data_IF_365970040567
#
_entry.id   IF_365970040567
#
_cell.length_a   1.000
_cell.length_b   1.000
_cell.length_c   1.000
_cell.angle_alpha   90.00
_cell.angle_beta   90.00
_cell.angle_gamma   90.00
#
_symmetry.space_group_name_H-M   'P 1'
#
loop_
_entity.id
_entity.type
_entity.pdbx_description
1 polymer ?
#
# COMPACT_ATOMS: atom_id res chain seq x y z
N UNK A 1 28.07 -15.60 5.22
CA UNK A 1 29.33 -15.08 5.48
C UNK A 1 28.93 -13.18 4.71
N UNK A 2 28.44 -12.31 4.78
CA UNK A 2 28.13 -11.29 3.79
C UNK A 2 29.27 -10.65 3.26
N UNK A 3 29.52 -10.90 2.13
CA UNK A 3 30.89 -10.46 1.23
C UNK A 3 30.31 -8.69 1.47
N UNK A 4 31.95 -8.09 1.31
CA UNK A 4 32.53 -7.26 1.17
C UNK A 4 31.83 -6.32 -0.05
N UNK A 5 31.89 -6.95 -1.27
CA UNK A 5 31.20 -6.97 -2.71
C UNK A 5 29.58 -6.85 -2.14
N UNK A 6 28.82 -7.22 -1.62
CA UNK A 6 27.45 -7.28 -1.49
C UNK A 6 27.00 -6.03 -0.66
N UNK A 7 27.90 -5.64 0.35
CA UNK A 7 27.78 -4.40 0.89
C UNK A 7 27.77 -3.13 0.13
N UNK A 8 28.77 -3.13 -0.66
CA UNK A 8 29.05 -2.31 -1.45
C UNK A 8 28.53 -2.32 -2.82
N UNK A 9 27.40 -3.02 -2.89
CA UNK A 9 26.89 -3.23 -4.38
C UNK A 9 25.53 -2.47 -3.43
N UNK A 10 24.94 -3.42 -2.12
CA UNK A 10 23.90 -2.78 -1.54
C UNK A 10 23.92 -1.07 -1.62
N UNK A 11 24.97 -0.56 -1.26
CA UNK A 11 25.12 0.79 -0.85
C UNK A 11 25.17 1.85 -2.35
N UNK A 12 25.70 1.12 -3.14
CA UNK A 12 25.05 1.87 -4.70
C UNK A 12 23.81 1.48 -4.93
N UNK A 13 23.00 0.77 -4.41
CA UNK A 13 21.47 0.46 -5.01
C UNK A 13 20.92 1.53 -4.37
N UNK A 14 21.37 1.83 -3.36
CA UNK A 14 20.76 3.16 -1.98
C UNK A 14 21.38 4.34 -2.65
N UNK A 15 21.84 4.36 -2.90
CA UNK A 15 22.74 5.71 -3.42
C UNK A 15 22.58 6.27 -4.58
N UNK A 16 22.60 5.54 -6.18
CA UNK A 16 23.51 5.56 -7.24
C UNK A 16 22.00 5.47 -7.85
N UNK A 17 21.18 4.15 -7.68
CA UNK A 17 19.94 3.66 -7.83
C UNK A 17 18.76 3.49 -7.46
N UNK A 18 18.15 4.80 -6.32
CA UNK A 18 17.43 5.11 -5.68
C UNK A 18 16.56 4.21 -5.23
N UNK A 19 17.23 2.71 -4.32
CA UNK A 19 16.62 2.22 -3.52
C UNK A 19 15.90 2.61 -2.75
N UNK A 20 15.05 2.23 -2.14
CA UNK A 20 13.89 3.00 -1.10
C UNK A 20 12.90 2.06 -0.61
N UNK A 21 12.78 2.07 0.65
CA UNK A 21 11.94 1.51 1.17
C UNK A 21 10.16 2.58 1.38
N UNK A 22 10.19 1.87 0.60
CA UNK A 22 8.31 2.97 0.15
C UNK A 22 7.36 2.99 1.26
N UNK A 23 7.47 2.01 1.69
CA UNK A 23 6.53 2.71 3.62
C UNK A 23 6.93 1.02 4.06
N UNK A 24 6.51 1.63 5.34
CA UNK A 24 6.41 0.40 6.46
C UNK A 24 4.66 0.50 6.92
N UNK A 25 3.73 -0.02 6.62
CA UNK A 25 2.72 -0.22 7.03
C UNK A 25 2.14 -1.25 8.51
N UNK A 26 1.47 -0.56 9.41
CA UNK A 26 1.36 -1.38 10.61
C UNK A 26 -0.02 -1.97 10.17
N UNK A 27 -0.67 -3.01 10.09
CA UNK A 27 -2.13 -3.78 10.25
C UNK A 27 -3.14 -3.41 11.64
N UNK A 28 -3.47 -3.14 11.91
CA UNK A 28 -4.30 -3.22 13.32
C UNK A 28 -6.11 -3.90 12.81
N UNK A 29 -6.40 -4.95 13.66
CA UNK A 29 -7.77 -4.92 13.28
C UNK A 29 -8.53 -4.47 15.04
N UNK A 30 -9.35 -4.09 14.07
CA UNK A 30 -10.97 -3.08 15.35
C UNK A 30 -11.62 -3.86 14.98
N UNK A 31 -11.55 -5.11 14.94
CA UNK A 31 -13.20 -6.09 15.33
C UNK A 31 -13.77 -6.40 17.25
N UNK A 32 -12.47 -5.77 17.89
CA UNK A 32 -12.42 -5.79 19.42
C UNK A 32 -13.12 -4.26 19.71
N UNK A 33 -13.06 -3.42 18.53
CA UNK A 33 -13.17 -2.21 18.76
C UNK A 33 -14.65 -1.76 18.50
N UNK A 34 -15.61 -3.22 17.75
CA UNK A 34 -17.17 -2.72 18.18
C UNK A 34 -17.95 -2.44 19.41
N UNK A 35 -18.89 -1.43 19.13
CA UNK A 35 -19.83 -0.85 20.40
C UNK A 35 -21.18 -0.49 18.87
N UNK A 36 -22.45 -0.66 19.51
CA UNK A 36 -23.56 -0.23 18.92
C UNK A 36 -23.62 1.28 18.95
N UNK A 37 -23.00 1.98 20.77
CA UNK A 37 -22.68 3.44 20.32
C UNK A 37 -21.48 3.93 19.66
N UNK A 38 -21.71 4.87 19.05
CA UNK A 38 -20.66 4.73 17.90
C UNK A 38 -19.58 6.03 18.64
N UNK A 39 -19.60 6.47 19.61
CA UNK A 39 -18.88 7.38 20.62
C UNK A 39 -17.81 6.53 20.84
N UNK A 40 -18.22 5.71 21.86
CA UNK A 40 -17.39 4.38 22.35
C UNK A 40 -17.18 3.69 21.00
N UNK A 41 -17.20 3.36 20.39
CA UNK A 41 -16.59 2.40 19.27
C UNK A 41 -15.61 3.02 19.13
N UNK A 42 -15.61 4.64 18.39
CA UNK A 42 -14.77 5.96 18.11
C UNK A 42 -13.64 5.83 18.79
N UNK A 43 -13.92 5.58 20.14
CA UNK A 43 -13.00 6.04 21.58
C UNK A 43 -11.78 4.82 21.26
N UNK A 44 -12.44 3.39 21.50
CA UNK A 44 -11.61 1.92 21.26
C UNK A 44 -11.03 2.02 20.06
N UNK A 45 -11.37 2.52 18.81
CA UNK A 45 -10.63 2.42 17.49
C UNK A 45 -9.55 3.69 17.74
N UNK A 46 -9.56 4.45 18.35
CA UNK A 46 -8.56 5.58 18.65
C UNK A 46 -7.79 5.22 19.72
N UNK A 47 -7.78 4.92 20.82
CA UNK A 47 -7.32 4.03 21.64
C UNK A 47 -6.32 3.07 21.54
N UNK A 48 -6.77 2.15 20.64
CA UNK A 48 -6.91 1.09 20.04
C UNK A 48 -5.14 1.36 18.92
N UNK A 49 -5.34 2.35 17.99
CA UNK A 49 -4.36 2.68 16.98
C UNK A 49 -3.26 3.40 17.71
N UNK A 50 -3.87 4.40 18.44
CA UNK A 50 -2.88 5.29 19.25
C UNK A 50 -1.67 4.43 20.18
N UNK A 51 -2.22 3.33 21.01
CA UNK A 51 -1.50 2.59 21.61
C UNK A 51 -0.72 1.57 20.92
N UNK A 52 -1.05 0.97 20.06
CA UNK A 52 -0.54 0.16 18.98
C UNK A 52 0.53 0.99 17.72
N UNK A 53 0.52 1.98 17.31
CA UNK A 53 0.91 2.70 16.50
C UNK A 53 2.10 4.10 16.98
N UNK A 54 1.96 3.75 18.49
CA UNK A 54 2.89 5.17 19.30
C UNK A 54 4.33 5.11 19.12
N UNK A 55 4.84 4.12 18.67
CA UNK A 55 6.65 3.73 18.55
C UNK A 55 6.53 3.76 17.18
N UNK A 56 5.81 3.59 16.03
CA UNK A 56 5.78 3.03 15.04
C UNK A 56 6.74 4.26 13.78
N UNK A 57 6.45 5.84 13.74
CA UNK A 57 6.90 6.61 13.37
C UNK A 57 8.86 6.74 13.67
N UNK A 58 8.96 6.71 15.17
CA UNK A 58 10.24 6.56 15.92
C UNK A 58 10.95 5.20 15.56
N UNK A 59 10.55 4.06 15.25
CA UNK A 59 11.34 3.06 15.15
C UNK A 59 11.55 3.18 13.36
N UNK A 60 10.77 3.55 12.46
CA UNK A 60 11.10 3.83 11.45
C UNK A 60 12.27 4.62 10.98
N UNK A 61 12.21 5.56 11.96
CA UNK A 61 13.20 7.03 12.00
C UNK A 61 14.62 6.01 12.26
N UNK A 62 14.07 5.49 13.38
CA UNK A 62 16.05 4.79 14.25
C UNK A 62 16.24 3.97 12.75
N UNK A 63 15.60 3.07 12.14
CA UNK A 63 15.95 2.10 11.35
C UNK A 63 16.53 3.10 10.00
N UNK A 64 15.73 3.89 9.57
CA UNK A 64 16.54 4.92 8.18
C UNK A 64 18.15 5.29 8.84
N UNK A 65 18.35 5.40 10.05
CA UNK A 65 19.43 5.87 10.58
C UNK A 65 20.14 4.45 10.67
N UNK A 66 20.12 3.43 11.20
CA UNK A 66 21.12 2.64 11.44
C UNK A 66 21.33 1.88 9.62
N UNK A 67 20.28 1.36 9.21
CA UNK A 67 21.06 1.12 8.06
C UNK A 67 21.17 1.84 6.72
N UNK A 68 20.90 3.02 6.84
CA UNK A 68 20.87 4.57 5.73
C UNK A 68 20.30 4.36 4.45
N UNK A 69 19.13 3.47 5.01
CA UNK A 69 17.80 2.83 3.68
C UNK A 69 16.80 3.81 3.95
N UNK A 70 16.42 4.66 3.29
CA UNK A 70 15.27 5.92 3.96
C UNK A 70 14.08 5.21 3.34
N UNK A 71 12.85 4.98 4.67
CA UNK A 71 11.51 4.89 4.90
C UNK A 71 10.62 6.05 4.23
N UNK A 72 10.47 5.85 3.15
CA UNK A 72 9.77 7.17 2.32
C UNK A 72 8.49 7.11 3.51
N UNK A 73 7.91 6.39 3.59
CA UNK A 73 6.16 6.63 4.54
C UNK A 73 6.07 5.26 5.70
N UNK A 74 5.20 5.91 6.90
CA UNK A 74 5.11 4.89 7.69
C UNK A 74 3.40 5.05 7.53
N UNK A 75 2.95 4.04 7.56
CA UNK A 75 0.93 3.90 7.10
C UNK A 75 0.78 3.64 8.23
N UNK A 76 -1.10 2.88 8.16
CA UNK A 76 -1.26 2.14 9.36
C UNK A 76 -2.47 1.58 8.35
N UNK A 77 -2.86 0.76 8.19
CA UNK A 77 -3.98 0.10 7.77
C UNK A 77 -4.92 -0.51 8.71
N UNK A 78 -6.41 -0.53 8.29
CA UNK A 78 -7.36 -1.14 9.62
C UNK A 78 -8.23 -1.67 9.01
N UNK A 79 -9.14 -2.62 9.64
CA UNK A 79 -10.20 -3.29 9.43
C UNK A 79 -11.21 -2.67 8.65
N UNK A 80 -11.58 -2.72 7.58
CA UNK A 80 -12.81 -2.38 6.59
C UNK A 80 -13.85 -1.50 7.31
N UNK A 81 -13.75 -0.09 7.76
CA UNK A 81 -14.73 0.72 8.64
C UNK A 81 -16.16 0.36 8.43
N UNK A 82 -17.00 -0.07 6.92
CA UNK A 82 -17.93 -0.43 6.47
C UNK A 82 -18.52 -1.67 7.60
N UNK A 83 -17.31 -2.46 8.28
CA UNK A 83 -17.90 -3.72 9.34
C UNK A 83 -17.98 -3.01 10.61
N UNK A 84 -17.53 -2.24 11.09
CA UNK A 84 -17.20 -1.64 12.24
C UNK A 84 -18.77 -0.82 12.48
N UNK A 85 -18.98 0.13 11.42
CA UNK A 85 -19.83 1.19 11.27
C UNK A 85 -21.29 0.07 11.24
N UNK A 86 -21.57 -0.71 10.76
CA UNK A 86 -22.53 -1.90 10.61
C UNK A 86 -23.34 -1.98 12.18
N UNK A 87 -22.40 -2.57 12.91
CA UNK A 87 -22.77 -2.57 14.56
C UNK A 87 -23.39 -1.15 15.02
N UNK A 88 -23.31 -0.38 14.35
CA UNK A 88 -23.43 1.31 15.06
C UNK A 88 -25.26 1.36 15.19
N UNK A 89 -25.83 1.90 15.83
CA UNK A 89 -27.01 2.48 15.98
C UNK A 89 -27.62 3.54 14.87
N UNK A 90 -26.39 4.53 15.33
CA UNK A 90 -26.79 6.09 14.21
C UNK A 90 -25.84 5.61 13.15
N UNK A 91 -25.98 4.67 12.61
CA UNK A 91 -24.38 4.71 11.35
C UNK A 91 -24.01 6.13 10.91
N UNK A 92 -23.17 6.52 11.51
CA UNK A 92 -22.44 7.97 10.73
C UNK A 92 -21.52 7.24 10.62
N UNK A 93 -20.80 7.10 9.11
CA UNK A 93 -19.25 6.59 9.13
C UNK A 93 -18.28 7.96 9.64
N UNK A 94 -18.57 9.27 9.25
CA UNK A 94 -17.48 10.68 9.04
C UNK A 94 -16.94 10.12 10.09
N UNK A 95 -17.79 9.85 11.39
CA UNK A 95 -17.30 9.91 12.52
C UNK A 95 -16.34 9.30 12.75
N UNK A 96 -16.14 7.75 12.16
CA UNK A 96 -14.95 6.82 12.03
C UNK A 96 -14.04 7.71 11.02
N UNK A 97 -13.69 8.59 10.13
CA UNK A 97 -13.03 9.13 9.53
C UNK A 97 -12.21 10.14 10.30
N UNK A 98 -12.87 11.16 10.72
CA UNK A 98 -12.66 11.69 11.75
C UNK A 98 -11.39 11.33 12.98
N UNK A 99 -12.37 10.46 13.49
CA UNK A 99 -11.16 9.61 14.39
C UNK A 99 -10.28 9.07 14.08
N UNK A 100 -9.94 7.79 12.95
CA UNK A 100 -8.89 8.28 12.20
C UNK A 100 -7.86 8.88 11.83
N UNK A 101 -8.82 9.99 11.50
CA UNK A 101 -7.67 10.91 11.24
C UNK A 101 -6.89 12.18 12.36
N UNK A 102 -7.56 11.76 13.47
CA UNK A 102 -6.75 12.37 14.95
C UNK A 102 -6.26 11.32 15.62
N UNK A 103 -6.01 9.99 15.44
CA UNK A 103 -4.93 8.87 15.57
C UNK A 103 -4.26 8.87 14.17
N UNK A 104 -4.06 9.13 13.11
CA UNK A 104 -2.68 9.81 12.12
C UNK A 104 -2.01 10.81 12.72
N UNK A 105 -3.04 11.71 13.33
CA UNK A 105 -1.90 13.19 13.47
C UNK A 105 -1.52 12.76 14.95
N UNK A 106 -2.06 12.19 16.15
CA UNK A 106 -1.35 11.34 16.90
C UNK A 106 -0.30 10.78 16.72
N UNK A 107 -0.07 9.74 15.77
CA UNK A 107 0.98 8.81 15.91
C UNK A 107 2.00 9.52 14.58
N UNK A 108 1.28 10.39 13.92
CA UNK A 108 2.67 10.87 12.86
C UNK A 108 2.45 10.58 11.82
N UNK A 109 1.77 9.47 11.89
CA UNK A 109 1.70 8.35 9.85
C UNK A 109 1.36 9.45 9.24
N UNK A 110 2.22 8.93 7.88
CA UNK A 110 1.10 9.76 6.69
C UNK A 110 0.05 9.57 6.21
N UNK A 111 -0.27 7.77 6.12
CA UNK A 111 -1.45 7.69 5.64
C UNK A 111 -2.30 6.71 6.28
N UNK A 112 -3.71 6.71 6.60
CA UNK A 112 -4.35 5.02 7.46
C UNK A 112 -5.23 5.27 6.22
N UNK A 113 -5.54 3.71 5.58
CA UNK A 113 -6.21 2.77 5.14
C UNK A 113 -7.24 2.23 5.70
N UNK A 114 -8.65 1.91 4.74
CA UNK A 114 -9.43 0.78 5.82
C UNK A 114 -10.46 1.47 5.86
N UNK A 115 -10.41 2.81 5.81
CA UNK A 115 -11.79 3.35 4.87
C UNK A 115 -12.78 2.58 3.85
N UNK A 116 -13.20 1.51 4.39
CA UNK A 116 -13.67 0.53 3.37
C UNK A 116 -14.90 -0.66 3.30
N UNK A 117 -15.14 -0.55 1.82
CA UNK A 117 -16.00 -1.64 2.08
C UNK A 117 -15.85 -2.61 0.74
N UNK A 118 -16.61 -4.15 1.07
CA UNK A 118 -16.23 -5.29 0.50
C UNK A 118 -17.36 -5.93 -0.11
N UNK A 119 -17.86 -4.98 -1.15
CA UNK A 119 -19.40 -5.28 -1.71
C UNK A 119 -19.73 -6.05 -3.15
N UNK A 120 -18.25 -7.57 -3.30
CA UNK A 120 -18.10 -7.58 -4.57
C UNK A 120 -19.65 -8.72 -4.34
N UNK A 121 -20.38 -9.25 -3.81
CA UNK A 121 -21.62 -10.14 -3.42
C UNK A 121 -22.47 -9.73 -3.08
N UNK A 122 -22.72 -8.36 -2.93
CA UNK A 122 -23.94 -7.46 -3.20
C UNK A 122 -23.77 -6.46 -1.83
N UNK A 123 -24.50 -5.70 -1.28
CA UNK A 123 -24.62 -4.96 -0.09
C UNK A 123 -24.59 -5.05 0.87
N UNK A 124 -23.85 -5.06 1.94
CA UNK A 124 -24.55 -5.47 3.33
C UNK A 124 -24.81 -3.89 4.33
N UNK A 125 -24.78 -4.32 6.06
CA UNK A 125 -25.24 -3.55 6.83
C UNK A 125 -24.36 -2.67 6.95
N UNK A 126 -24.27 -1.48 6.57
CA UNK A 126 -23.25 -0.86 6.86
C UNK A 126 -22.12 -0.16 5.75
N UNK A 127 -22.33 -0.70 4.64
CA UNK A 127 -21.71 -0.66 3.36
C UNK A 127 -22.50 0.72 2.58
N UNK A 128 -23.28 0.67 2.40
CA UNK A 128 -24.00 1.66 1.25
C UNK A 128 -23.63 2.89 2.33
N UNK A 129 -24.20 3.07 3.59
CA UNK A 129 -23.54 4.27 4.20
C UNK A 129 -22.29 4.49 4.19
N UNK A 130 -21.57 3.67 4.73
CA UNK A 130 -19.46 4.13 4.36
C UNK A 130 -20.11 4.87 2.73
N UNK A 131 -19.83 3.77 1.41
CA UNK A 131 -20.02 4.37 0.10
C UNK A 131 -20.44 5.60 0.52
N UNK A 132 -21.40 6.36 0.63
CA UNK A 132 -22.19 7.01 0.65
C UNK A 132 -21.46 8.37 1.35
N UNK A 133 -21.05 8.08 2.15
CA UNK A 133 -20.11 8.85 3.02
C UNK A 133 -18.47 9.39 2.49
N UNK A 134 -17.78 8.26 1.63
CA UNK A 134 -16.36 8.69 1.09
C UNK A 134 -16.73 9.87 0.66
N UNK A 135 -17.48 10.86 -0.15
CA UNK A 135 -17.17 12.35 -0.33
C UNK A 135 -16.97 13.60 0.46
N UNK A 136 -18.16 12.87 1.95
CA UNK A 136 -17.32 13.55 2.52
C UNK A 136 -16.36 13.37 3.72
N UNK A 137 -16.77 12.50 4.08
CA UNK A 137 -15.00 11.88 4.92
C UNK A 137 -13.70 12.42 4.37
N UNK A 138 -13.57 12.14 2.86
CA UNK A 138 -12.27 12.27 2.39
C UNK A 138 -12.03 14.12 1.98
N UNK A 139 -13.01 14.75 2.02
CA UNK A 139 -13.49 16.45 2.16
C UNK A 139 -12.95 16.95 3.64
N UNK A 140 -13.58 16.05 4.85
CA UNK A 140 -13.17 16.75 5.66
C UNK A 140 -11.70 16.32 6.73
N UNK A 141 -10.76 15.21 5.90
CA UNK A 141 -9.29 14.62 6.05
C UNK A 141 -8.33 14.82 5.24
N UNK A 142 -7.49 14.50 5.59
CA UNK A 142 -6.02 14.59 4.91
C UNK A 142 -5.49 12.94 5.03
N UNK A 143 -5.19 12.56 5.92
CA UNK A 143 -4.16 11.09 5.75
C UNK A 143 -5.35 10.05 5.73
N UNK A 144 -6.52 10.38 5.57
CA UNK A 144 -7.47 9.30 5.03
C UNK A 144 -7.87 8.65 3.72
N UNK A 145 -7.20 7.09 3.79
CA UNK A 145 -7.27 6.89 2.37
C UNK A 145 -8.56 6.07 2.24
N UNK A 146 -9.45 5.87 0.99
CA UNK A 146 -10.98 4.57 0.84
C UNK A 146 -10.67 3.46 0.14
N UNK A 147 -11.22 2.71 0.16
CA UNK A 147 -10.94 1.75 -1.02
C UNK A 147 -12.73 0.85 -0.84
N UNK A 148 -12.67 0.60 -2.03
CA UNK A 148 -14.21 -0.40 -2.80
C UNK A 148 -14.03 -1.17 -3.30
N UNK A 149 -14.18 -2.50 -2.89
CA UNK A 149 -14.05 -3.96 -3.62
C UNK A 149 -15.44 -4.04 -3.98
N UNK A 150 -15.58 -3.90 -5.55
CA UNK A 150 -16.85 -4.13 -6.25
C UNK A 150 -17.27 -5.31 -6.83
N UNK A 151 -16.20 -6.22 -7.37
CA UNK A 151 -15.90 -7.27 -7.82
C UNK A 151 -14.95 -8.42 -7.67
N UNK A 152 -15.07 -9.78 -7.76
CA UNK A 152 -14.14 -10.73 -8.15
C UNK A 152 -14.26 -11.85 -9.05
N UNK A 153 -13.44 -12.41 -9.35
CA UNK A 153 -13.58 -13.71 -10.64
C UNK A 153 -14.45 -14.69 -9.73
N UNK A 154 -14.52 -15.04 -8.31
CA UNK A 154 -15.52 -16.06 -7.51
C UNK A 154 -16.80 -15.58 -7.53
N UNK A 155 -17.42 -14.11 -8.08
CA UNK A 155 -19.00 -13.83 -7.33
C UNK A 155 -19.06 -12.87 -8.21
N UNK A 156 -18.14 -12.47 -9.67
CA UNK A 156 -18.60 -11.80 -10.69
C UNK A 156 -18.55 -10.00 -10.47
N UNK A 157 -19.56 -9.16 -10.91
CA UNK A 157 -19.23 -7.76 -10.65
C UNK A 157 -20.55 -7.34 -9.91
N UNK A 158 -19.86 -6.65 -8.78
CA UNK A 158 -21.54 -5.75 -8.28
C UNK A 158 -21.81 -4.73 -9.01
N UNK A 159 -22.29 -4.69 -10.35
CA UNK A 159 -23.10 -3.64 -11.18
C UNK A 159 -23.74 -1.88 -10.25
N UNK A 160 -24.24 -2.55 -9.13
CA UNK A 160 -24.89 -1.87 -8.54
C UNK A 160 -23.96 -0.90 -7.90
N UNK A 161 -22.88 -1.19 -7.55
CA UNK A 161 -21.82 -0.61 -6.57
C UNK A 161 -20.96 -0.21 -7.38
N UNK A 162 -20.57 -0.35 -8.87
CA UNK A 162 -19.92 0.36 -10.10
C UNK A 162 -20.47 1.62 -10.62
N UNK A 163 -22.31 1.26 -10.13
CA UNK A 163 -22.88 2.74 -10.84
C UNK A 163 -22.66 3.39 -9.68
N UNK A 164 -22.96 3.07 -8.43
CA UNK A 164 -22.26 4.43 -7.41
C UNK A 164 -21.11 4.72 -7.34
N UNK A 165 -20.29 4.03 -7.18
CA UNK A 165 -19.08 4.13 -7.12
C UNK A 165 -18.79 5.41 -8.76
N UNK A 166 -19.66 5.50 -9.72
CA UNK A 166 -18.92 6.16 -10.65
C UNK A 166 -19.34 7.89 -10.01
N UNK A 167 -20.92 7.86 -9.34
CA UNK A 167 -21.14 8.77 -8.76
C UNK A 167 -20.37 9.00 -7.89
N UNK A 168 -19.90 8.22 -6.58
CA UNK A 168 -19.11 9.01 -5.67
C UNK A 168 -17.53 10.02 -5.81
N UNK A 169 -16.89 9.25 -6.83
CA UNK A 169 -15.96 9.51 -7.35
C UNK A 169 -15.91 11.08 -8.25
N UNK A 170 -16.99 10.98 -8.83
CA UNK A 170 -17.35 12.70 -8.99
C UNK A 170 -17.99 13.24 -8.11
N UNK A 171 -18.40 13.66 -7.25
CA UNK A 171 -19.18 13.90 -6.16
C UNK A 171 -17.77 14.30 -5.53
N UNK A 172 -16.95 13.48 -4.50
CA UNK A 172 -15.76 13.70 -3.91
C UNK A 172 -14.79 14.43 -4.68
N UNK A 173 -14.46 14.66 -5.72
CA UNK A 173 -13.77 15.82 -6.93
C UNK A 173 -14.44 16.91 -6.68
N UNK A 174 -15.94 17.29 -6.98
CA UNK A 174 -16.49 18.30 -6.75
C UNK A 174 -16.45 18.56 -5.10
N UNK A 175 -16.68 17.96 -4.06
CA UNK A 175 -16.50 18.57 -2.98
C UNK A 175 -15.02 18.95 -2.52
N UNK A 176 -13.92 18.92 -3.31
CA UNK A 176 -12.73 18.75 -3.19
C UNK A 176 -12.06 19.84 -3.91
N UNK A 177 -13.02 20.76 -5.38
CA UNK A 177 -12.54 21.71 -6.14
C UNK A 177 -11.77 22.57 -5.37
N UNK A 178 -12.36 22.93 -4.48
CA UNK A 178 -11.37 24.40 -3.95
C UNK A 178 -9.48 23.97 -4.23
N UNK A 179 -9.30 22.46 -3.85
CA UNK A 179 -8.20 21.98 -3.11
C UNK A 179 -7.64 20.76 -4.79
N UNK A 180 -7.85 21.40 -5.62
CA UNK A 180 -7.46 20.80 -6.71
C UNK A 180 -8.28 19.45 -7.10
N UNK A 181 -8.95 18.66 -6.40
CA UNK A 181 -9.95 17.62 -7.01
C UNK A 181 -9.20 16.80 -6.19
N UNK A 182 -8.65 16.53 -4.86
CA UNK A 182 -7.83 15.54 -4.23
C UNK A 182 -8.18 14.62 -3.45
N UNK A 183 -8.98 14.41 -3.68
CA UNK A 183 -10.53 13.75 -2.81
C UNK A 183 -10.41 12.03 -3.56
N UNK A 184 -10.35 11.89 -5.12
CA UNK A 184 -10.38 10.90 -5.87
C UNK A 184 -8.95 10.50 -6.02
N UNK A 185 -7.23 11.59 -5.61
CA UNK A 185 -6.26 10.39 -5.44
C UNK A 185 -5.96 9.57 -3.91
N UNK A 186 -7.25 9.36 -3.33
CA UNK A 186 -7.19 9.24 -1.37
C UNK A 186 -8.59 8.10 -1.63
N UNK A 187 -8.76 7.30 -3.40
CA UNK A 187 -9.95 6.86 -3.30
C UNK A 187 -9.80 6.04 -4.55
N UNK A 188 -9.11 4.23 -3.96
CA UNK A 188 -9.40 3.04 -4.93
C UNK A 188 -10.95 2.27 -5.28
N UNK A 189 -11.00 2.47 -6.20
CA UNK A 189 -11.92 1.08 -6.67
C UNK A 189 -11.32 -0.48 -6.99
N UNK A 190 -11.74 -1.47 -6.52
CA UNK A 190 -11.11 -2.56 -6.86
C UNK A 190 -12.19 -3.70 -7.54
N UNK A 191 -11.22 -4.58 -8.30
CA UNK A 191 -12.23 -5.84 -8.29
C UNK A 191 -11.12 -6.87 -8.03
N UNK A 192 -11.38 -7.93 -7.70
CA UNK A 192 -10.26 -8.80 -6.99
C UNK A 192 -9.42 -8.03 -5.83
N UNK A 193 -9.77 -7.17 -4.86
CA UNK A 193 -9.51 -6.97 -3.90
C UNK A 193 -8.57 -8.26 -3.46
N UNK A 194 -7.10 -8.70 -2.50
CA UNK A 194 -7.03 -9.24 -2.04
C UNK A 194 -7.73 -9.53 -0.67
N UNK A 195 -7.08 -10.72 0.30
CA UNK A 195 -8.04 -10.01 1.95
C UNK A 195 -7.76 -9.38 2.79
N UNK A 196 -6.39 -8.74 2.25
CA UNK A 196 -5.55 -8.13 3.36
C UNK A 196 -5.16 -7.02 2.13
N UNK A 197 -4.69 -6.19 2.00
CA UNK A 197 -3.61 -5.04 1.60
C UNK A 197 -3.02 -3.73 2.27
N UNK A 198 -1.77 -4.26 2.46
CA UNK A 198 -1.36 -2.96 3.00
C UNK A 198 -0.75 -2.01 2.49
N UNK A 199 -0.83 -1.42 1.12
CA UNK A 199 -0.62 -0.77 0.06
C UNK A 199 -1.81 0.42 -0.14
N UNK A 200 -1.09 2.17 -0.11
CA UNK A 200 -2.49 3.02 -0.38
C UNK A 200 -2.41 3.43 -1.65
N UNK A 201 -3.26 3.87 -2.17
CA UNK A 201 -4.73 4.49 -1.76
C UNK A 201 -5.14 2.82 -1.12
N UNK A 202 -5.35 1.90 -1.33
CA UNK A 202 -6.46 1.07 -1.60
C UNK A 202 -6.20 0.31 -0.03
N UNK A 203 -5.31 0.91 0.72
CA UNK A 203 -4.73 -0.25 1.78
C UNK A 203 -6.37 -0.95 3.08
N UNK A 204 -6.15 -2.05 3.44
CA UNK A 204 -7.20 -2.39 4.71
C UNK A 204 -6.77 -3.20 5.22
N UNK A 205 -6.87 -3.81 6.26
CA UNK A 205 -6.65 -4.95 7.47
C UNK A 205 -7.50 -6.10 7.37
N UNK A 206 -7.04 -7.41 6.35
CA UNK A 206 -7.96 -8.25 6.41
C UNK A 206 -8.70 -9.23 7.78
N UNK A 207 -9.22 -9.27 7.61
CA UNK A 207 -10.40 -10.32 9.36
C UNK A 207 -9.53 -11.39 9.20
N UNK A 208 -8.71 -11.80 8.20
CA UNK A 208 -8.12 -13.18 8.79
C UNK A 208 -6.68 -12.71 8.95
N UNK A 209 -6.09 -11.50 9.34
CA UNK A 209 -4.54 -11.58 9.38
C UNK A 209 -5.11 -11.02 11.41
N UNK A 210 -3.63 -10.74 11.99
CA UNK A 210 -3.41 -11.02 13.36
C UNK A 210 -3.58 -9.97 13.88
N UNK A 211 -3.82 -9.55 15.06
CA UNK A 211 -4.69 -8.31 15.63
C UNK A 211 -3.61 -7.81 15.46
N UNK A 212 -2.20 -7.41 15.18
CA UNK A 212 -1.19 -6.24 14.35
C UNK A 212 -0.62 -7.05 13.97
N UNK A 213 0.15 -6.28 12.62
CA UNK A 213 1.69 -7.21 12.01
C UNK A 213 2.29 -6.01 11.39
N UNK A 214 3.29 -6.50 11.27
CA UNK A 214 3.90 -4.66 10.10
C UNK A 214 4.48 -5.80 9.15
N UNK A 215 3.63 -5.05 7.80
CA UNK A 215 4.46 -4.77 6.19
C UNK A 215 5.23 -3.93 5.70
N UNK A 216 5.81 -4.69 4.84
CA UNK A 216 6.84 -3.62 4.06
C UNK A 216 6.80 -3.52 2.44
N UNK A 217 6.58 -2.44 2.00
CA UNK A 217 6.78 -2.03 0.81
C UNK A 217 7.84 -1.46 0.32
N UNK A 218 8.89 -1.97 -1.32
CA UNK A 218 10.00 -2.02 -1.32
C UNK A 218 9.71 -1.13 -3.00
N UNK A 219 10.21 0.19 -2.64
CA UNK A 219 10.98 0.41 -4.12
C UNK A 219 12.20 0.03 -5.24
N UNK A 220 11.78 -0.28 -6.50
CA UNK A 220 13.59 -0.41 -6.88
C UNK A 220 13.15 -0.36 -8.38
N UNK A 221 12.44 0.76 -9.10
CA UNK A 221 12.36 0.45 -10.56
C UNK A 221 14.10 1.17 -11.09
N UNK A 222 14.28 2.28 -10.60
CA UNK A 222 15.73 2.41 -11.22
C UNK A 222 17.07 1.45 -10.59
N UNK A 223 16.94 0.94 -9.69
CA UNK A 223 17.78 -0.50 -9.53
C UNK A 223 17.65 -1.43 -10.62
N UNK A 224 16.14 -1.80 -11.18
CA UNK A 224 16.27 -2.73 -12.30
C UNK A 224 16.53 -1.80 -13.14
N UNK A 225 16.35 -0.87 -13.65
CA UNK A 225 16.83 0.06 -15.02
C UNK A 225 18.88 -0.36 -14.99
N UNK A 226 19.05 0.13 -13.97
CA UNK A 226 20.36 0.24 -13.82
C UNK A 226 20.87 -0.87 -14.05
N UNK A 227 20.23 -1.88 -13.31
CA UNK A 227 20.92 -3.79 -13.84
C UNK A 227 20.58 -3.74 -15.50
N UNK A 228 19.76 -3.04 -15.65
CA UNK A 228 19.83 -3.92 -17.70
C UNK A 228 20.08 -2.95 -18.32
N UNK A 229 20.73 -1.62 -17.66
CA UNK A 229 22.00 -0.90 -18.96
C UNK A 229 23.02 -1.37 -18.76
N UNK A 230 23.57 -2.02 -17.96
CA UNK A 230 25.35 -2.61 -17.56
C UNK A 230 24.96 -4.30 -18.82
N UNK A 231 23.97 -4.10 -19.18
CA UNK A 231 24.12 -5.63 -20.15
C UNK A 231 23.13 -5.18 -21.44
N UNK A 232 23.35 -4.03 -22.58
CA UNK A 232 22.57 -3.97 -23.85
C UNK A 232 22.48 -4.94 -24.52
N UNK A 233 23.47 -5.91 -24.88
CA UNK A 233 23.59 -6.75 -25.73
C UNK A 233 22.40 -8.11 -25.22
N UNK A 234 21.57 -7.95 -24.07
CA UNK A 234 21.51 -9.09 -23.61
C UNK A 234 19.88 -10.05 -24.32
N UNK A 235 20.08 -11.23 -24.35
CA UNK A 235 19.03 -11.60 -24.63
C UNK A 235 17.72 -11.73 -23.88
N UNK A 236 16.15 -11.78 -24.21
CA UNK A 236 15.10 -11.57 -23.68
C UNK A 236 15.11 -12.78 -22.34
N UNK A 237 15.73 -14.18 -22.44
CA UNK A 237 16.39 -14.90 -21.40
C UNK A 237 16.96 -14.21 -20.19
N UNK A 238 17.66 -13.74 -20.87
CA UNK A 238 18.94 -13.11 -19.67
C UNK A 238 18.38 -11.48 -19.10
N UNK A 239 17.69 -10.78 -19.73
CA UNK A 239 17.04 -9.73 -19.14
C UNK A 239 15.69 -10.32 -18.31
N UNK A 240 15.51 -11.36 -18.46
CA UNK A 240 13.99 -12.01 -17.34
C UNK A 240 15.09 -11.84 -16.46
N UNK A 241 16.40 -12.68 -16.53
CA UNK A 241 17.23 -13.66 -15.76
C UNK A 241 17.51 -12.10 -14.28
N UNK A 242 17.91 -11.35 -14.98
CA UNK A 242 18.66 -9.96 -14.86
C UNK A 242 17.69 -9.55 -13.76
N UNK A 243 16.59 -8.95 -14.17
CA UNK A 243 15.15 -8.39 -13.74
C UNK A 243 14.83 -9.66 -12.05
N UNK A 244 14.65 -10.79 -12.68
CA UNK A 244 14.77 -11.87 -11.82
C UNK A 244 15.76 -11.46 -10.58
N UNK A 245 16.72 -11.71 -10.41
CA UNK A 245 17.88 -11.48 -9.31
C UNK A 245 18.52 -10.21 -8.70
N UNK A 246 17.60 -9.07 -9.49
CA UNK A 246 17.68 -7.82 -9.49
C UNK A 246 16.44 -8.02 -7.81
N UNK A 247 15.55 -8.23 -8.63
CA UNK A 247 14.16 -8.22 -7.47
C UNK A 247 14.13 -9.28 -6.37
N UNK A 248 14.83 -10.14 -6.43
CA UNK A 248 15.39 -11.27 -5.40
C UNK A 248 15.98 -10.04 -4.09
N UNK A 249 17.01 -9.07 -5.10
CA UNK A 249 18.29 -9.05 -3.59
C UNK A 249 17.51 -7.72 -3.25
N UNK A 250 16.52 -6.78 -4.12
CA UNK A 250 15.73 -6.09 -3.36
C UNK A 250 14.27 -6.00 -2.47
N UNK A 251 14.09 -7.07 -2.69
CA UNK A 251 12.97 -7.63 -1.40
C UNK A 251 13.81 -8.46 -0.45
N UNK A 252 14.88 -9.05 -0.41
CA UNK A 252 15.88 -9.26 0.72
C UNK A 252 16.55 -8.00 1.69
N UNK A 253 16.31 -7.14 1.25
CA UNK A 253 16.69 -5.42 1.86
C UNK A 253 15.44 -4.91 2.76
N UNK A 254 14.11 -5.29 1.99
CA UNK A 254 12.81 -5.17 2.44
C UNK A 254 12.70 -6.20 3.32
N UNK A 255 13.29 -7.62 3.72
CA UNK A 255 12.83 -8.20 4.74
C UNK A 255 13.57 -7.74 5.62
N UNK A 256 15.11 -7.88 5.59
CA UNK A 256 15.97 -6.69 6.66
C UNK A 256 15.23 -5.87 7.41
N UNK A 257 15.07 -4.87 6.95
CA UNK A 257 14.07 -3.67 7.41
C UNK A 257 12.66 -4.23 7.91
N UNK A 258 12.30 -5.45 7.45
CA UNK A 258 10.97 -5.55 7.95
C UNK A 258 10.63 -6.31 9.51
N UNK A 259 12.07 -7.54 9.10
CA UNK A 259 12.38 -7.93 10.57
C UNK A 259 12.51 -7.31 12.14
N UNK A 260 13.60 -5.85 11.36
CA UNK A 260 14.11 -5.21 12.49
C UNK A 260 13.12 -4.34 12.77
N UNK A 261 11.73 -3.96 11.88
CA UNK A 261 11.02 -3.23 12.81
C UNK A 261 10.01 -3.76 13.66
N UNK A 262 9.54 -5.24 13.26
CA UNK A 262 8.53 -6.31 13.89
C UNK A 262 9.28 -6.26 15.55
N UNK A 263 10.64 -6.92 15.54
CA UNK A 263 11.57 -6.93 16.57
C UNK A 263 11.39 -5.62 17.22
N UNK A 264 11.89 -4.75 16.80
CA UNK A 264 11.89 -3.30 17.74
C UNK A 264 10.39 -2.65 18.02
N UNK A 265 9.39 -2.99 17.34
CA UNK A 265 8.07 -2.81 17.84
C UNK A 265 7.05 -3.79 18.76
N UNK A 266 7.72 -5.22 18.38
CA UNK A 266 7.45 -6.30 19.14
C UNK A 266 6.19 -6.62 18.48
N UNK A 267 5.40 -6.47 16.80
CA UNK A 267 4.87 -7.20 16.78
C UNK A 267 4.83 -7.93 15.38
N UNK A 268 4.39 -9.05 15.21
CA UNK A 268 4.88 -9.69 13.75
C UNK A 268 5.04 -9.24 12.56
N UNK A 269 6.16 -9.64 11.74
CA UNK A 269 6.14 -9.52 10.67
C UNK A 269 5.46 -10.13 9.90
N UNK A 270 4.70 -9.44 8.82
CA UNK A 270 3.89 -9.62 7.23
C UNK A 270 4.60 -10.15 6.49
N UNK A 271 3.98 -9.85 5.47
CA UNK A 271 4.89 -9.51 3.70
C UNK A 271 5.69 -8.59 3.53
N UNK A 272 6.71 -8.78 2.51
CA UNK A 272 7.25 -7.62 1.93
C UNK A 272 6.83 -7.59 0.39
N UNK A 273 6.54 -6.88 -0.09
CA UNK A 273 5.70 -6.86 -1.54
C UNK A 273 7.33 -5.51 -2.09
N UNK A 274 7.15 -6.14 -3.44
CA UNK A 274 7.96 -5.44 -4.33
C UNK A 274 7.49 -4.63 -5.47
N UNK A 275 7.04 -3.44 -4.98
CA UNK A 275 6.23 -2.40 -6.21
C UNK A 275 7.44 -1.59 -6.82
N UNK A 276 7.23 -1.73 -8.25
CA UNK A 276 7.78 -0.66 -9.38
C UNK A 276 6.94 0.39 -9.46
N UNK A 277 5.74 0.79 -8.40
CA UNK A 277 5.46 2.28 -8.37
C UNK A 277 6.36 3.37 -8.36
N UNK A 278 6.29 3.82 -9.39
CA UNK A 278 7.64 4.89 -9.08
C UNK A 278 7.66 6.01 -8.44
N UNK A 279 8.47 6.88 -7.77
CA UNK A 279 8.54 8.16 -7.32
C UNK A 279 8.53 9.29 -8.09
N UNK A 280 8.60 10.89 -8.12
CA UNK A 280 8.91 11.78 -8.56
C UNK A 280 10.30 12.04 -9.40
N UNK A 281 10.78 11.69 -8.86
CA UNK A 281 12.37 11.72 -8.86
C UNK A 281 12.58 10.72 -10.29
N UNK A 282 14.10 11.80 -11.08
CA UNK A 282 14.19 11.76 -11.80
C UNK A 282 14.96 9.87 -12.36
N UNK A 283 15.08 9.56 -13.35
CA UNK A 283 15.78 7.73 -13.16
C UNK A 283 14.92 6.73 -12.55
N UNK A 284 13.85 7.01 -11.68
CA UNK A 284 12.84 6.08 -11.31
C UNK A 284 11.44 5.79 -12.12
N UNK A 285 11.60 5.18 -12.88
CA UNK A 285 10.50 5.03 -13.96
C UNK A 285 10.24 3.45 -14.30
N UNK A 286 8.69 2.61 -14.33
CA UNK A 286 8.85 2.07 -15.51
C UNK A 286 8.65 2.06 -16.65
N UNK A 287 8.63 3.03 -17.39
CA UNK A 287 8.37 3.31 -18.39
C UNK A 287 10.28 2.94 -19.06
N UNK A 288 11.15 3.75 -18.78
CA UNK A 288 12.26 3.88 -18.87
C UNK A 288 12.65 2.59 -18.98
N UNK A 289 12.31 1.55 -18.02
CA UNK A 289 12.47 -0.15 -17.93
C UNK A 289 12.48 -0.65 -19.07
N UNK A 290 11.04 -0.60 -19.37
CA UNK A 290 10.56 -0.88 -20.78
C UNK A 290 11.56 -0.45 -22.03
N UNK A 291 11.89 1.26 -22.24
CA UNK A 291 12.28 1.06 -22.92
C UNK A 291 13.84 0.72 -22.75
N UNK A 292 14.68 1.00 -21.59
CA UNK A 292 16.25 0.36 -21.77
C UNK A 292 15.67 -1.71 -21.98
N UNK A 293 14.81 -1.77 -21.90
CA UNK A 293 14.45 -3.56 -22.52
C UNK A 293 15.02 -3.61 -23.85
N UNK A 294 14.30 -2.43 -24.64
CA UNK A 294 15.05 -2.20 -26.28
C UNK A 294 13.90 -1.28 -26.97
N UNK A 295 12.93 -0.63 -25.98
CA UNK A 295 11.12 -0.02 -26.76
C UNK A 295 12.37 1.32 -27.33
N UNK A 296 11.52 1.72 -28.07
CA UNK A 296 11.84 3.30 -28.47
C UNK A 296 11.52 4.24 -27.51
N UNK A 297 9.94 3.86 -27.15
CA UNK A 297 8.96 4.74 -26.23
C UNK A 297 7.88 3.78 -25.50
N UNK A 298 7.91 3.89 -24.24
CA UNK A 298 6.90 2.93 -23.98
C UNK A 298 5.17 3.42 -24.26
N UNK A 299 4.43 2.71 -24.63
CA UNK A 299 3.53 2.55 -25.36
C UNK A 299 3.25 2.45 -27.19
N UNK A 300 4.67 1.93 -27.29
CA UNK A 300 4.63 1.59 -28.52
C UNK A 300 4.55 0.35 -28.60
N UNK A 301 4.26 -0.45 -29.97
CA UNK A 301 4.43 -2.01 -30.02
C UNK A 301 5.14 -2.43 -29.29
N UNK A 302 4.97 -3.45 -28.51
CA UNK A 302 5.94 -4.28 -27.73
C UNK A 302 5.74 -4.37 -25.78
N UNK A 303 5.33 -3.05 -25.64
CA UNK A 303 5.11 -2.58 -24.56
C UNK A 303 4.12 -3.35 -23.36
N UNK A 304 3.03 -3.98 -24.12
CA UNK A 304 2.62 -5.21 -23.07
C UNK A 304 3.48 -6.62 -22.94
N UNK A 305 3.87 -6.74 -23.61
CA UNK A 305 4.74 -7.91 -23.73
C UNK A 305 6.28 -7.91 -22.78
N UNK A 306 6.76 -6.84 -22.67
CA UNK A 306 7.84 -6.38 -22.00
C UNK A 306 7.17 -6.12 -20.32
N UNK A 307 5.99 -5.20 -20.48
CA UNK A 307 5.29 -4.82 -19.60
C UNK A 307 5.15 -6.63 -18.39
N UNK A 308 5.19 -7.53 -19.36
CA UNK A 308 4.52 -9.07 -18.83
C UNK A 308 5.93 -9.79 -17.99
N UNK A 309 6.80 -9.53 -19.06
CA UNK A 309 8.31 -9.98 -18.43
C UNK A 309 8.59 -9.77 -17.49
N UNK A 310 8.84 -8.00 -17.86
CA UNK A 310 9.05 -7.27 -16.19
C UNK A 310 8.05 -8.03 -15.16
N UNK A 311 7.09 -7.89 -15.43
CA UNK A 311 6.11 -8.26 -13.94
C UNK A 311 6.48 -9.46 -14.05
N UNK A 312 6.13 -11.06 -14.29
CA UNK A 312 6.55 -12.38 -14.22
C UNK A 312 8.12 -12.68 -13.36
N UNK A 313 9.08 -11.77 -14.39
CA UNK A 313 10.17 -11.56 -13.78
C UNK A 313 10.25 -11.02 -12.39
N UNK A 314 10.02 -10.26 -11.80
CA UNK A 314 9.81 -9.49 -10.42
C UNK A 314 9.42 -10.83 -9.36
N UNK A 315 8.15 -10.79 -9.86
CA UNK A 315 7.09 -11.85 -8.85
C UNK A 315 7.99 -12.87 -8.66
N UNK A 316 8.81 -13.80 -9.65
CA UNK A 316 9.39 -15.12 -9.20
C UNK A 316 10.21 -14.06 -8.72
N UNK A 317 11.15 -13.57 -8.85
CA UNK A 317 12.33 -12.72 -7.87
C UNK A 317 12.22 -12.70 -6.85
N UNK A 318 10.64 -12.17 -5.96
CA UNK A 318 10.55 -12.07 -4.96
C UNK A 318 9.63 -12.77 -3.99
N UNK A 319 9.60 -13.99 -5.30
CA UNK A 319 8.93 -15.80 -4.61
C UNK A 319 10.53 -15.90 -3.94
N UNK A 320 11.46 -16.15 -4.40
CA UNK A 320 12.36 -16.84 -4.19
C UNK A 320 12.90 -15.94 -2.97
N UNK A 321 12.57 -14.51 -2.53
CA UNK A 321 13.14 -14.45 -1.18
C UNK A 321 12.62 -14.54 0.05
N UNK A 322 11.37 -14.17 -0.58
CA UNK A 322 10.21 -15.39 0.23
C UNK A 322 10.30 -16.34 1.17
N UNK A 323 10.58 -17.18 0.34
CA UNK A 323 10.64 -18.59 0.84
C UNK A 323 12.15 -18.94 1.64
#
# INVERSE_FOLDING_TARGET
MINVNDILETIRMIQDECLDIRTITMGISLLDCIDSDIDKACQKVYDKITSKAENLVKVGEQIEKEYGIPIIHKRIAVTPIAMICAACTDRNPVKFALTLQKAADTCGVNFIGGYSALVQKGFSSGDIELIKSIPEALSVTENICSSVNVGSSKSGINMDAVALMGKIVKEAAEKTADRQCIAPAKLVVFCNAPEDNPFMAGAFHGVGEPDCVINVGVSGPGVVRAALAKHPDANIDEVADIIKKTAFKVTRMGQLVGTRASEMLGVPFGIVDLSLAPTPAVGDSVAHILEEIGLECCGTHGTTAALALLNDAVKKGGVMASS
#
